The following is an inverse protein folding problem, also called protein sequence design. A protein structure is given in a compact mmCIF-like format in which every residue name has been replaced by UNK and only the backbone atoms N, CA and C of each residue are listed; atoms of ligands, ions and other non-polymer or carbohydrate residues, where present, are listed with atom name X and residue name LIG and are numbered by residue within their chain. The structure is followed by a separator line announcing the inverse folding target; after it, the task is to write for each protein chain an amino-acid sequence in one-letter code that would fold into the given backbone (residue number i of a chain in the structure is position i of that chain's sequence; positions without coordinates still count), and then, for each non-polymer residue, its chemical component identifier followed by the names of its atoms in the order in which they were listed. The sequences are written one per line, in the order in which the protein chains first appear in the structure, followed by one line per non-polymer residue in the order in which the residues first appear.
data_IF_941882064717
#
_entry.id   IF_941882064717
#
_cell.length_a   1.000
_cell.length_b   1.000
_cell.length_c   1.000
_cell.angle_alpha   90.00
_cell.angle_beta   90.00
_cell.angle_gamma   90.00
#
_symmetry.space_group_name_H-M   'P 1'
#
loop_
_entity.id
_entity.type
_entity.pdbx_description
1 polymer ?
#
# COMPACT_ATOMS: atom_id res chain seq x y z
N UNK A 1 17.78 5.96 0.76
CA UNK A 1 17.45 7.54 0.98
C UNK A 1 15.74 7.14 0.15
N UNK A 2 14.61 7.96 0.72
CA UNK A 2 13.24 7.20 -0.17
C UNK A 2 13.16 8.34 -1.47
N UNK A 3 12.95 8.28 -2.78
CA UNK A 3 12.98 9.14 -3.22
C UNK A 3 11.41 9.74 -3.99
N UNK A 4 10.37 8.42 -4.01
CA UNK A 4 8.76 8.47 -4.29
C UNK A 4 8.41 7.64 -3.12
N UNK A 5 6.90 7.40 -3.60
CA UNK A 5 5.94 6.63 -2.76
C UNK A 5 4.66 6.94 -4.07
N UNK A 6 4.53 5.21 -4.12
CA UNK A 6 3.31 4.97 -4.85
C UNK A 6 2.28 4.68 -4.21
N UNK A 7 1.02 5.52 -3.79
CA UNK A 7 -0.57 4.83 -2.73
C UNK A 7 -1.28 4.05 -3.95
N UNK A 8 -1.40 2.78 -3.30
CA UNK A 8 -2.35 1.96 -4.00
C UNK A 8 -3.53 1.51 -3.59
N UNK A 9 -4.76 1.36 -4.09
CA UNK A 9 -5.53 -0.02 -3.11
C UNK A 9 -4.98 -1.02 -2.79
N UNK A 10 -5.70 -1.53 -1.63
CA UNK A 10 -5.76 -3.21 -1.44
C UNK A 10 -6.62 -4.09 -2.43
N UNK A 11 -7.25 -3.79 -2.89
CA UNK A 11 -8.55 -4.68 -4.07
C UNK A 11 -8.10 -5.60 -4.67
N UNK A 12 -8.25 -6.81 -5.04
CA UNK A 12 -8.05 -7.67 -6.02
C UNK A 12 -8.26 -7.20 -7.40
N UNK A 13 -9.70 -6.03 -7.34
CA UNK A 13 -10.06 -5.63 -8.49
C UNK A 13 -9.35 -4.97 -9.25
N UNK A 14 -8.43 -4.69 -9.07
CA UNK A 14 -6.85 -4.30 -9.70
C UNK A 14 -6.22 -5.19 -10.44
N UNK A 15 -6.33 -6.28 -10.46
CA UNK A 15 -5.75 -7.63 -11.20
C UNK A 15 -7.41 -7.92 -12.19
N UNK A 16 -7.34 -7.79 -13.40
CA UNK A 16 -8.26 -8.52 -14.37
C UNK A 16 -8.60 -9.30 -14.01
N UNK A 17 -9.70 -10.06 -13.99
CA UNK A 17 -10.11 -11.48 -14.19
C UNK A 17 -10.64 -11.81 -12.33
N UNK A 18 -10.13 -10.62 -11.59
CA UNK A 18 -10.56 -11.22 -10.35
C UNK A 18 -12.08 -10.66 -9.97
N UNK A 19 -13.13 -9.61 -10.63
CA UNK A 19 -14.26 -9.04 -10.49
C UNK A 19 -15.16 -10.72 -11.34
N UNK A 20 -14.59 -11.46 -11.59
CA UNK A 20 -15.32 -12.12 -12.86
C UNK A 20 -15.41 -11.43 -13.94
N UNK A 21 -17.28 -11.51 -14.59
CA UNK A 21 -17.21 -10.77 -16.27
C UNK A 21 -17.31 -9.74 -15.61
N UNK A 22 -17.26 -8.74 -14.88
CA UNK A 22 -17.20 -7.25 -14.60
C UNK A 22 -16.25 -7.02 -14.22
N UNK A 23 -15.45 -5.82 -15.08
CA UNK A 23 -14.12 -5.06 -14.73
C UNK A 23 -14.08 -3.95 -14.22
N UNK A 24 -14.42 -3.83 -12.41
CA UNK A 24 -15.32 -2.88 -11.79
C UNK A 24 -14.37 -2.12 -11.47
N UNK A 25 -12.91 -2.74 -11.51
CA UNK A 25 -11.59 -2.18 -11.19
C UNK A 25 -10.75 -1.62 -12.21
N UNK A 26 -11.44 -1.55 -13.14
CA UNK A 26 -10.71 -0.58 -14.93
C UNK A 26 -9.89 0.55 -14.10
N UNK A 27 -10.96 1.44 -14.27
CA UNK A 27 -10.63 2.89 -13.72
C UNK A 27 -8.85 2.82 -12.52
N UNK A 28 -9.34 2.27 -10.90
CA UNK A 28 -8.45 1.91 -10.31
C UNK A 28 -7.28 1.46 -10.70
N UNK A 29 -7.32 0.30 -11.60
CA UNK A 29 -5.99 0.09 -12.39
C UNK A 29 -5.43 0.57 -13.31
N UNK A 30 -5.79 1.46 -13.85
CA UNK A 30 -5.29 2.08 -14.47
C UNK A 30 -4.20 3.12 -13.71
N UNK A 31 -5.53 3.82 -13.20
CA UNK A 31 -4.69 5.30 -12.00
C UNK A 31 -3.77 4.92 -11.28
N UNK A 32 -3.66 3.22 -10.85
CA UNK A 32 -2.49 2.51 -9.75
C UNK A 32 -1.47 2.51 -10.75
N UNK A 33 -1.48 2.06 -12.17
CA UNK A 33 -0.19 1.69 -12.49
C UNK A 33 0.13 3.19 -13.21
N UNK A 34 -0.36 3.90 -13.57
CA UNK A 34 -0.24 5.31 -13.26
C UNK A 34 0.74 6.06 -12.50
N UNK A 35 0.06 5.56 -11.14
CA UNK A 35 1.24 6.40 -9.84
C UNK A 35 1.85 5.11 -9.92
N UNK A 36 2.40 4.11 -9.99
CA UNK A 36 3.39 2.99 -9.70
C UNK A 36 4.63 3.25 -10.90
N UNK A 37 4.58 3.38 -12.15
CA UNK A 37 5.08 3.86 -13.53
C UNK A 37 5.87 5.30 -12.94
N UNK A 38 5.05 6.07 -12.85
CA UNK A 38 5.62 7.74 -12.39
C UNK A 38 6.82 7.23 -11.14
N UNK A 39 6.21 7.02 -9.91
CA UNK A 39 7.31 6.27 -8.94
C UNK A 39 8.52 5.76 -9.70
N UNK A 40 8.60 4.92 -10.40
CA UNK A 40 9.56 4.13 -11.03
C UNK A 40 10.07 5.19 -11.67
N UNK A 41 9.75 6.08 -12.65
CA UNK A 41 10.68 6.81 -13.37
C UNK A 41 11.32 7.61 -12.23
N UNK A 42 10.84 8.06 -11.10
CA UNK A 42 11.45 8.94 -10.23
C UNK A 42 12.76 8.00 -9.83
N UNK A 43 12.76 6.33 -9.90
CA UNK A 43 14.02 6.16 -9.08
C UNK A 43 14.75 5.67 -10.74
N UNK A 44 14.73 5.81 -11.70
CA UNK A 44 15.08 5.53 -12.53
C UNK A 44 15.74 6.74 -13.17
N UNK A 45 15.66 7.63 -13.03
CA UNK A 45 16.25 9.49 -13.32
C UNK A 45 17.34 9.62 -12.12
N UNK A 46 17.30 9.31 -10.77
CA UNK A 46 17.90 9.31 -9.46
C UNK A 46 19.58 9.44 -9.76
N UNK A 47 20.20 10.22 -8.87
CA UNK A 47 21.62 10.25 -9.33
C UNK A 47 22.34 8.77 -9.36
N UNK A 48 21.68 7.80 -9.04
CA UNK A 48 22.33 6.62 -8.47
C UNK A 48 21.49 5.74 -8.63
N UNK A 49 21.10 5.65 -10.20
CA UNK A 49 20.12 4.22 -10.64
C UNK A 49 20.42 3.06 -10.29
N UNK A 50 21.83 2.74 -10.50
CA UNK A 50 22.26 1.47 -10.28
C UNK A 50 22.09 0.75 -8.82
N UNK A 51 22.11 1.17 -8.00
CA UNK A 51 21.30 0.64 -6.54
C UNK A 51 20.30 1.29 -6.22
N UNK A 52 19.14 1.66 -7.19
CA UNK A 52 17.71 1.55 -6.82
C UNK A 52 17.07 0.63 -6.51
N UNK A 53 15.90 0.42 -5.49
CA UNK A 53 15.01 -0.62 -4.67
C UNK A 53 13.67 -0.28 -5.02
N UNK A 54 12.80 -1.22 -4.73
CA UNK A 54 11.35 -0.63 -4.18
C UNK A 54 11.18 -1.92 -3.33
N UNK A 55 10.39 -1.40 -2.24
CA UNK A 55 9.80 -1.49 -1.28
C UNK A 55 8.66 -1.88 -0.98
N UNK A 56 7.87 -3.08 -1.31
CA UNK A 56 5.92 -3.02 -0.83
C UNK A 56 6.21 -3.12 0.40
N UNK A 57 4.89 -2.24 0.85
CA UNK A 57 4.50 -2.04 2.14
C UNK A 57 3.30 -2.41 2.19
N UNK A 58 2.53 -3.41 2.60
CA UNK A 58 0.92 -3.94 2.29
C UNK A 58 0.53 -4.32 3.91
N UNK A 59 -0.35 -4.35 4.29
CA UNK A 59 -1.91 -4.63 5.54
C UNK A 59 -1.38 -6.12 5.45
N UNK A 60 -1.31 -6.68 6.61
CA UNK A 60 -1.06 -8.08 6.71
C UNK A 60 -1.61 -8.51 8.25
N UNK A 61 -1.53 -9.84 8.41
CA UNK A 61 -1.64 -10.47 9.61
C UNK A 61 -1.32 -10.55 10.96
N UNK A 62 0.16 -10.51 10.13
CA UNK A 62 1.65 -9.76 11.41
C UNK A 62 2.58 -9.32 10.29
N UNK A 63 3.36 -8.50 11.78
CA UNK A 63 4.23 -7.60 10.53
C UNK A 63 5.44 -8.41 10.24
N UNK A 64 6.02 -8.69 9.11
CA UNK A 64 6.96 -9.48 8.65
C UNK A 64 7.61 -9.04 7.03
N UNK A 65 8.74 -9.54 7.27
CA UNK A 65 9.64 -9.39 5.62
C UNK A 65 9.09 -10.98 4.88
N UNK A 66 8.81 -10.80 3.75
CA UNK A 66 9.01 -11.91 2.87
C UNK A 66 10.16 -11.66 2.30
N UNK A 67 10.70 -12.96 2.18
CA UNK A 67 12.36 -13.75 1.69
C UNK A 67 12.40 -14.60 0.48
N UNK A 68 13.09 -14.48 0.16
CA UNK A 68 12.76 -15.62 -1.55
C UNK A 68 12.25 -15.67 -2.61
N UNK A 69 11.50 -16.70 -2.78
CA UNK A 69 10.68 -16.69 -4.10
C UNK A 69 9.08 -16.02 -3.16
N UNK A 70 8.62 -14.84 -4.29
CA UNK A 70 7.42 -14.06 -3.70
C UNK A 70 6.38 -14.63 -5.02
N UNK A 71 5.12 -14.75 -5.13
CA UNK A 71 4.34 -15.07 -6.33
C UNK A 71 3.14 -14.55 -5.98
N UNK A 72 2.96 -13.44 -6.79
CA UNK A 72 2.10 -12.77 -6.51
C UNK A 72 0.04 -13.66 -6.77
N UNK A 73 -0.52 -14.59 -6.30
CA UNK A 73 -1.10 -14.96 -6.43
C UNK A 73 -2.53 -14.76 -5.43
N UNK A 74 -4.10 -14.88 -6.12
CA UNK A 74 -4.66 -13.75 -5.52
C UNK A 74 -5.82 -15.41 -5.08
N UNK A 75 -4.91 -16.65 -5.13
CA UNK A 75 -6.00 -17.54 -4.37
C UNK A 75 -5.96 -17.54 -2.93
N UNK A 76 -5.44 -16.50 -2.29
CA UNK A 76 -6.22 -16.42 -0.93
C UNK A 76 -6.78 -15.16 -0.43
N UNK A 77 -7.30 -14.72 -1.68
CA UNK A 77 -8.87 -14.59 -1.78
C UNK A 77 -9.86 -15.20 -2.55
N UNK A 78 -9.94 -16.59 -2.77
CA UNK A 78 -10.23 -17.65 -3.08
C UNK A 78 -10.38 -17.23 -5.06
N UNK A 79 -9.28 -16.76 -5.40
CA UNK A 79 -9.31 -16.34 -6.93
C UNK A 79 -8.44 -17.64 -7.59
N UNK A 80 -8.62 -18.21 -7.96
CA UNK A 80 -7.90 -19.63 -8.97
C UNK A 80 -7.17 -18.82 -9.98
N UNK A 81 -5.26 -18.79 -10.20
CA UNK A 81 -4.27 -17.96 -11.00
C UNK A 81 -5.23 -17.85 -12.71
N UNK A 82 -5.51 -19.13 -13.44
CA UNK A 82 -6.27 -18.99 -14.20
C UNK A 82 -7.82 -18.55 -14.51
N UNK A 83 -8.54 -17.78 -13.63
CA UNK A 83 -9.23 -16.71 -13.86
C UNK A 83 -8.54 -15.29 -14.19
N UNK A 84 -7.52 -15.24 -13.65
CA UNK A 84 -6.67 -13.90 -13.85
C UNK A 84 -6.16 -13.82 -14.85
N UNK A 85 -7.04 -12.61 -15.19
CA UNK A 85 -6.92 -11.86 -16.85
C UNK A 85 -5.42 -11.47 -17.12
N UNK A 86 -4.08 -11.45 -16.14
CA UNK A 86 -3.00 -11.42 -16.12
C UNK A 86 -2.44 -12.61 -15.13
N UNK A 87 -1.26 -13.20 -15.53
CA UNK A 87 -0.44 -14.45 -14.68
C UNK A 87 0.09 -13.97 -13.69
N UNK A 88 0.48 -14.63 -12.37
CA UNK A 88 0.31 -14.49 -11.32
C UNK A 88 2.07 -14.11 -11.44
N UNK A 89 2.99 -13.10 -11.36
CA UNK A 89 3.93 -12.29 -11.10
C UNK A 89 4.87 -13.38 -10.35
N UNK A 90 5.98 -13.87 -10.50
CA UNK A 90 6.99 -14.29 -9.58
C UNK A 90 8.54 -13.08 -9.51
N UNK A 91 8.66 -13.16 -8.03
CA UNK A 91 9.57 -12.34 -7.71
C UNK A 91 11.14 -13.12 -7.43
N UNK A 92 12.48 -12.29 -7.05
CA UNK A 92 12.76 -12.71 -5.74
C UNK A 92 13.31 -11.59 -4.74
N UNK A 93 12.76 -12.05 -3.71
CA UNK A 93 12.86 -10.62 -2.26
C UNK A 93 14.20 -11.02 -2.26
N UNK A 94 14.76 -10.03 -1.33
CA UNK A 94 16.03 -9.82 -0.74
C UNK A 94 15.98 -11.01 -0.24
N UNK A 95 17.83 -11.25 -0.01
CA UNK A 95 18.27 -12.56 0.39
C UNK A 95 17.80 -13.35 2.15
N UNK A 96 17.51 -14.47 1.82
CA UNK A 96 17.46 -14.62 3.63
C UNK A 96 16.25 -16.33 3.07
N UNK A 97 16.41 -17.00 4.14
CA UNK A 97 15.75 -18.45 4.03
C UNK A 97 13.94 -18.40 3.41
N UNK A 98 13.62 -18.48 2.68
CA UNK A 98 12.30 -18.84 1.61
C UNK A 98 11.53 -18.74 2.82
N UNK A 99 10.29 -17.56 2.81
CA UNK A 99 9.30 -17.51 3.60
C UNK A 99 8.31 -18.96 3.07
N UNK A 100 7.92 -19.69 4.10
CA UNK A 100 6.83 -21.23 3.51
C UNK A 100 5.16 -20.50 3.44
N UNK A 101 5.36 -19.23 3.69
CA UNK A 101 3.90 -18.62 4.22
C UNK A 101 3.78 -17.97 2.09
N UNK A 102 2.24 -18.10 1.76
CA UNK A 102 2.19 -16.79 0.25
C UNK A 102 1.97 -16.29 1.02
N UNK A 103 2.27 -14.79 0.33
CA UNK A 103 1.74 -13.34 0.39
C UNK A 103 0.20 -13.10 0.31
N UNK A 104 0.11 -12.12 1.63
CA UNK A 104 -1.16 -11.92 1.26
C UNK A 104 -1.55 -10.91 0.36
N UNK A 105 -3.07 -10.64 0.14
CA UNK A 105 -4.03 -10.15 -1.47
C UNK A 105 -3.29 -9.03 -1.42
N UNK A 106 -3.17 -7.90 -0.46
CA UNK A 106 -2.96 -6.57 -0.47
C UNK A 106 -1.15 -6.81 -1.33
N UNK A 107 -0.22 -7.38 -0.83
CA UNK A 107 0.71 -7.52 -1.27
C UNK A 107 0.84 -8.41 -2.59
N UNK A 108 0.04 -9.09 -3.06
CA UNK A 108 -0.29 -9.54 -3.82
C UNK A 108 -0.67 -8.52 -5.45
N UNK A 109 -1.64 -8.38 -5.04
CA UNK A 109 -1.77 -6.90 -5.79
C UNK A 109 -0.58 -5.92 -6.09
N UNK A 110 0.13 -5.24 -5.71
CA UNK A 110 1.11 -4.44 -5.32
C UNK A 110 2.30 -5.26 -6.64
N UNK A 111 2.71 -6.65 -6.45
CA UNK A 111 3.41 -7.46 -7.06
C UNK A 111 2.86 -7.84 -8.65
N UNK A 112 1.87 -7.43 -8.78
CA UNK A 112 1.06 -7.55 -10.21
C UNK A 112 1.32 -6.56 -10.55
N UNK A 113 1.17 -4.96 -9.74
CA UNK A 113 1.00 -3.42 -10.34
C UNK A 113 2.43 -3.50 -10.98
N UNK A 114 3.80 -3.52 -10.44
CA UNK A 114 4.95 -3.80 -10.06
C UNK A 114 5.44 -4.48 -11.44
N UNK A 115 5.18 -5.62 -12.03
CA UNK A 115 5.25 -6.92 -13.20
C UNK A 115 4.75 -6.21 -14.39
N UNK A 116 3.65 -5.21 -13.93
CA UNK A 116 3.14 -4.19 -15.46
C UNK A 116 3.81 -3.36 -15.76
N UNK A 117 4.21 -2.49 -14.43
CA UNK A 117 5.19 -1.25 -14.60
C UNK A 117 6.40 -1.42 -15.19
N UNK A 118 6.80 -2.86 -15.38
CA UNK A 118 8.31 -3.69 -16.21
C UNK A 118 9.30 -3.07 -14.78
N UNK A 119 8.82 -3.36 -13.44
CA UNK A 119 10.17 -3.42 -12.36
C UNK A 119 10.17 -5.12 -12.16
N UNK A 120 11.35 -5.07 -12.01
CA UNK A 120 11.87 -6.95 -11.67
C UNK A 120 12.55 -7.26 -10.62
N UNK A 121 13.61 -6.41 -10.19
CA UNK A 121 14.42 -6.48 -8.98
C UNK A 121 15.24 -4.73 -9.38
N UNK A 122 16.17 -5.25 -7.78
CA UNK A 122 15.55 -5.15 -6.59
C UNK A 122 14.07 -4.94 -5.64
N UNK A 123 13.77 -6.22 -5.24
CA UNK A 123 12.72 -5.87 -4.23
C UNK A 123 12.59 -6.28 -2.98
N UNK A 124 11.88 -5.45 -1.95
CA UNK A 124 11.35 -6.14 -0.59
C UNK A 124 10.26 -6.29 -0.53
N UNK A 125 9.28 -7.06 -0.01
CA UNK A 125 8.14 -6.90 0.45
C UNK A 125 7.73 -6.95 2.07
N UNK A 126 7.17 -6.01 2.16
CA UNK A 126 7.06 -6.15 4.02
C UNK A 126 5.16 -5.92 3.96
N UNK A 127 4.82 -6.82 4.80
CA UNK A 127 3.93 -6.69 5.31
C UNK A 127 3.56 -6.52 6.64
N UNK A 128 2.96 -5.39 7.22
CA UNK A 128 2.67 -4.87 8.51
C UNK A 128 1.18 -4.75 9.11
N UNK A 129 1.03 -5.71 9.98
CA UNK A 129 0.17 -5.45 11.11
C UNK A 129 -0.32 -4.16 12.01
N UNK A 130 -1.57 -3.88 11.97
CA UNK A 130 -2.34 -2.84 12.37
C UNK A 130 -2.37 -2.57 14.07
N UNK A 131 -1.96 -3.60 14.78
CA UNK A 131 -1.63 -3.94 16.67
C UNK A 131 -2.66 -4.99 16.68
N UNK A 132 -2.69 -5.34 17.95
CA UNK A 132 -4.08 -5.76 18.56
C UNK A 132 -4.96 -5.46 18.78
N UNK A 133 -6.19 -5.01 19.22
CA UNK A 133 -7.24 -4.29 19.44
C UNK A 133 -7.34 -3.62 21.13
N UNK A 134 -6.63 -4.06 22.24
CA UNK A 134 -6.55 -3.46 23.14
C UNK A 134 -5.76 -2.35 23.06
N UNK A 135 -6.88 -1.50 23.98
CA UNK A 135 -6.46 -0.25 24.43
C UNK A 135 -4.96 0.41 25.36
N UNK A 136 -4.14 -0.30 25.28
CA UNK A 136 -2.73 -0.23 25.52
C UNK A 136 -1.30 -0.25 24.73
N UNK A 137 -1.74 -0.76 23.20
CA UNK A 137 -0.86 -1.24 22.39
C UNK A 137 -0.61 0.31 21.42
N UNK A 138 -1.70 1.14 21.05
CA UNK A 138 -1.64 2.45 20.10
C UNK A 138 -0.76 2.83 20.06
N UNK A 139 0.63 3.16 21.31
CA UNK A 139 1.46 4.40 20.64
C UNK A 139 3.15 3.74 20.30
N UNK A 140 2.80 2.42 21.01
CA UNK A 140 4.28 1.66 21.06
C UNK A 140 4.20 1.10 19.47
N UNK A 141 3.08 0.71 18.88
CA UNK A 141 3.13 0.24 17.69
C UNK A 141 2.96 1.14 16.35
N UNK A 142 2.82 2.58 16.56
CA UNK A 142 3.34 3.75 15.84
C UNK A 142 4.53 4.34 15.95
N UNK A 143 5.35 3.97 17.22
CA UNK A 143 6.70 4.06 17.10
C UNK A 143 7.26 2.72 15.95
N UNK A 144 6.84 1.68 16.09
CA UNK A 144 7.53 0.32 15.61
C UNK A 144 7.18 0.92 14.01
N UNK A 145 6.41 1.18 13.76
CA UNK A 145 6.00 1.16 12.35
C UNK A 145 6.22 2.62 11.32
N UNK A 146 6.81 3.49 11.88
CA UNK A 146 7.42 4.45 11.73
C UNK A 146 8.74 4.79 11.65
N UNK A 147 9.35 4.16 12.75
CA UNK A 147 10.89 3.43 12.83
C UNK A 147 11.23 2.41 12.10
N UNK A 148 10.34 1.39 11.23
CA UNK A 148 10.50 0.57 10.39
C UNK A 148 10.31 1.67 8.62
N UNK A 149 9.55 2.49 8.73
CA UNK A 149 9.54 3.29 7.58
C UNK A 149 10.87 4.02 7.00
N UNK A 150 11.60 4.48 8.71
CA UNK A 150 12.95 5.19 8.05
C UNK A 150 13.67 4.00 7.71
N UNK A 151 14.16 2.81 8.36
CA UNK A 151 14.86 1.98 8.07
C UNK A 151 14.97 1.35 6.30
N UNK A 152 13.52 1.20 6.29
CA UNK A 152 13.39 0.36 5.29
C UNK A 152 14.12 1.60 3.96
N UNK A 153 14.49 2.77 3.66
CA UNK A 153 14.98 3.49 3.26
C UNK A 153 16.37 4.08 3.85
N UNK A 154 16.85 3.46 4.43
CA UNK A 154 17.80 4.06 5.11
C UNK A 154 19.38 3.95 4.12
N UNK A 155 19.55 2.72 3.10
CA UNK A 155 20.67 2.29 3.02
C UNK A 155 20.56 3.05 1.26
N UNK A 156 19.69 3.19 0.43
CA UNK A 156 19.85 3.25 -0.97
C UNK A 156 18.68 3.83 -1.64
N UNK A 157 18.59 4.50 -2.70
CA UNK A 157 17.26 5.23 -3.61
C UNK A 157 16.19 4.40 -3.55
N UNK A 158 15.20 4.57 -3.04
CA UNK A 158 14.03 3.84 -2.60
C UNK A 158 12.76 4.20 -3.04
N UNK A 159 11.90 3.46 -4.04
CA UNK A 159 10.66 3.65 -3.92
C UNK A 159 9.99 3.04 -3.35
N UNK A 160 8.80 3.59 -2.03
CA UNK A 160 7.86 2.85 -1.63
C UNK A 160 6.29 2.37 -2.65
N UNK A 161 6.00 1.31 -2.43
CA UNK A 161 4.83 0.95 -2.49
C UNK A 161 3.55 0.99 -1.52
N UNK A 162 3.13 1.56 -1.39
CA UNK A 162 2.15 1.61 -0.80
C UNK A 162 0.51 1.19 -0.58
N UNK A 163 0.63 -0.15 0.21
CA UNK A 163 -0.54 -0.93 -0.39
C UNK A 163 -1.65 -0.47 0.60
N UNK A 164 -3.06 0.13 0.60
CA UNK A 164 -4.10 0.19 1.39
C UNK A 164 -5.10 1.14 1.07
N UNK A 165 -6.62 0.77 1.93
CA UNK A 165 -7.36 1.10 1.27
C UNK A 165 -7.86 2.42 2.47
N UNK A 166 -8.81 3.29 2.38
CA UNK A 166 -9.67 4.01 3.57
C UNK A 166 -10.53 3.01 4.19
N UNK A 167 -11.96 3.70 4.45
CA UNK A 167 -12.72 2.79 5.28
C UNK A 167 -13.50 1.69 4.14
N UNK A 168 -14.03 0.70 4.67
CA UNK A 168 -14.17 -0.65 4.07
C UNK A 168 -16.17 -0.75 4.74
N UNK A 169 -16.48 0.38 4.99
CA UNK A 169 -18.15 0.75 5.16
C UNK A 169 -18.98 1.74 4.75
N UNK A 170 -18.49 2.11 3.24
CA UNK A 170 -19.82 2.81 2.96
C UNK A 170 -20.72 1.83 2.20
N UNK A 171 -22.27 2.24 2.62
CA UNK A 171 -23.06 1.68 2.25
C UNK A 171 -23.72 0.19 2.11
N UNK A 172 -24.58 -0.09 1.31
CA UNK A 172 -24.82 -1.66 1.96
C UNK A 172 -24.60 -2.82 1.25
N UNK A 173 -23.15 -2.20 -0.17
CA UNK A 173 -22.86 -3.27 -0.98
C UNK A 173 -21.12 -3.66 -0.22
N UNK A 174 -21.05 -2.81 1.04
CA UNK A 174 -19.79 -2.88 1.55
C UNK A 174 -19.64 -4.42 2.26
N UNK A 175 -18.40 -4.68 2.62
CA UNK A 175 -17.66 -6.08 3.19
C UNK A 175 -18.50 -6.17 4.40
N UNK A 176 -18.78 -4.91 5.25
CA UNK A 176 -19.32 -4.76 6.54
C UNK A 176 -20.55 -3.37 6.63
N UNK A 177 -21.10 -3.95 7.81
CA UNK A 177 -22.25 -2.61 7.95
C UNK A 177 -21.52 -1.30 7.33
N UNK A 178 -22.61 -0.80 6.59
CA UNK A 178 -22.43 1.20 6.80
C UNK A 178 -21.99 1.79 7.98
N UNK A 179 -21.48 2.62 7.73
CA UNK A 179 -21.29 3.79 9.11
C UNK A 179 -21.13 4.79 8.30
N UNK A 180 -22.16 5.63 9.00
CA UNK A 180 -22.19 7.46 8.62
C UNK A 180 -20.80 8.16 9.20
N UNK A 181 -19.75 7.41 10.08
CA UNK A 181 -19.03 8.36 9.86
C UNK A 181 -17.53 7.70 9.05
N UNK A 182 -18.16 6.78 8.38
CA UNK A 182 -16.63 6.68 6.71
C UNK A 182 -16.56 7.63 5.90
N UNK A 183 -17.23 8.46 5.42
CA UNK A 183 -17.29 9.04 4.38
C UNK A 183 -16.72 10.42 5.46
N UNK A 184 -16.69 11.14 6.47
CA UNK A 184 -15.73 12.13 6.79
C UNK A 184 -14.50 11.63 7.30
N UNK A 185 -14.40 10.68 8.07
CA UNK A 185 -12.81 10.20 8.53
C UNK A 185 -12.52 9.86 6.81
N UNK A 186 -12.71 9.30 5.68
CA UNK A 186 -11.78 9.15 4.64
C UNK A 186 -11.60 10.33 3.99
N UNK A 187 -12.39 11.15 4.06
CA UNK A 187 -12.31 12.92 3.33
C UNK A 187 -11.28 13.41 3.94
N UNK A 188 -11.30 13.65 5.54
CA UNK A 188 -9.86 13.77 5.98
C UNK A 188 -8.63 13.13 5.59
N UNK A 189 -8.76 11.72 5.97
CA UNK A 189 -7.46 10.95 5.02
C UNK A 189 -7.27 11.42 3.64
N UNK A 190 -7.87 11.63 3.12
CA UNK A 190 -7.66 11.99 1.49
C UNK A 190 -6.87 13.46 1.82
N UNK A 191 -7.38 14.16 2.29
CA UNK A 191 -7.13 15.44 2.14
C UNK A 191 -5.52 15.40 2.42
N UNK A 192 -5.50 14.97 3.76
CA UNK A 192 -3.95 14.58 4.50
C UNK A 192 -3.07 13.86 3.51
N UNK A 193 -3.26 12.54 2.92
CA UNK A 193 -2.53 12.48 1.84
C UNK A 193 -2.04 12.55 0.60
N UNK A 194 -3.19 13.81 0.44
CA UNK A 194 -3.14 14.80 -0.52
C UNK A 194 -2.31 15.61 -0.70
N UNK A 195 -2.12 16.52 0.76
CA UNK A 195 -1.56 17.67 1.02
C UNK A 195 0.01 17.53 1.14
N UNK A 196 0.39 16.40 1.62
CA UNK A 196 1.92 16.02 2.18
C UNK A 196 2.88 17.47 3.09
N UNK A 197 1.34 18.22 3.44
CA UNK A 197 2.59 19.34 4.38
C UNK A 197 2.70 18.77 5.94
N UNK A 198 3.94 19.34 6.35
CA UNK A 198 4.16 19.07 7.66
C UNK A 198 3.29 18.55 8.70
N UNK A 199 1.94 19.43 8.69
CA UNK A 199 1.02 19.31 9.41
C UNK A 199 -0.32 18.20 8.81
N UNK A 200 0.12 18.18 7.62
CA UNK A 200 -0.76 16.86 6.98
C UNK A 200 0.00 15.67 7.59
N UNK A 201 1.43 15.32 7.64
CA UNK A 201 1.97 14.36 7.94
C UNK A 201 1.65 13.93 9.55
N UNK A 202 1.76 15.04 10.12
CA UNK A 202 1.67 14.80 11.83
C UNK A 202 0.02 14.40 12.23
N UNK A 203 -0.61 14.83 11.39
CA UNK A 203 -2.53 14.72 11.23
C UNK A 203 -2.49 13.03 11.25
N UNK A 204 -1.73 12.67 10.13
CA UNK A 204 -1.26 11.28 9.68
C UNK A 204 -0.83 10.08 10.75
N UNK A 205 0.30 10.86 11.25
CA UNK A 205 0.71 9.95 12.26
C UNK A 205 0.28 9.94 13.52
N UNK A 206 -0.73 10.76 13.72
CA UNK A 206 -2.26 11.17 14.43
C UNK A 206 -3.00 10.40 14.33
N UNK A 207 -2.98 9.02 13.81
CA UNK A 207 -4.13 8.68 12.98
C UNK A 207 -4.60 7.23 14.38
N UNK A 208 -5.95 7.35 15.26
CA UNK A 208 -6.34 6.91 15.98
C UNK A 208 -6.62 5.38 15.47
N UNK A 209 -5.43 4.60 15.76
CA UNK A 209 -5.87 2.78 15.07
C UNK A 209 -7.29 2.10 15.72
N UNK A 210 -7.83 2.84 16.88
CA UNK A 210 -9.57 1.91 17.17
C UNK A 210 -10.11 2.16 16.09
N UNK A 211 -10.28 3.36 16.04
CA UNK A 211 -11.15 4.21 15.00
C UNK A 211 -10.85 3.80 13.56
N UNK A 212 -9.65 3.44 13.43
CA UNK A 212 -9.11 2.58 11.66
C UNK A 212 -9.67 1.45 11.82
N UNK A 213 -9.56 0.70 12.93
CA UNK A 213 -9.76 -0.39 13.10
C UNK A 213 -11.93 -0.62 12.84
N UNK A 214 -12.04 0.17 13.62
CA UNK A 214 -13.50 0.55 13.28
C UNK A 214 -14.31 0.47 12.27
N UNK A 215 -13.57 1.40 11.48
CA UNK A 215 -14.12 1.67 10.24
C UNK A 215 -13.59 0.48 8.91
N UNK A 216 -12.72 -0.44 9.27
CA UNK A 216 -11.71 -0.83 8.50
C UNK A 216 -10.97 -0.56 8.02
N UNK A 217 -10.27 0.36 7.95
CA UNK A 217 -9.42 1.10 7.35
C UNK A 217 -8.22 0.31 6.88
N UNK A 218 -7.73 0.06 6.06
CA UNK A 218 -6.59 -1.29 6.05
C UNK A 218 -5.38 -0.38 5.77
N UNK A 219 -5.16 1.14 5.14
CA UNK A 219 -4.33 1.39 5.06
C UNK A 219 -3.23 2.28 6.12
N UNK A 220 -3.74 2.72 7.09
CA UNK A 220 -3.59 2.96 8.73
C UNK A 220 -1.76 2.34 8.77
N UNK A 221 -1.76 1.40 8.95
CA UNK A 221 -0.40 0.91 9.22
C UNK A 221 0.51 1.40 8.55
N UNK A 222 0.56 1.10 6.82
CA UNK A 222 0.95 0.94 6.01
C UNK A 222 1.74 2.69 5.73
N UNK A 223 0.32 3.20 6.19
CA UNK A 223 0.55 4.99 5.80
C UNK A 223 1.50 5.61 7.08
N UNK A 224 1.41 4.73 8.58
CA UNK A 224 2.30 4.64 9.61
C UNK A 224 4.08 4.64 8.99
N UNK A 225 4.09 3.47 8.04
CA UNK A 225 5.65 3.32 7.52
C UNK A 225 6.35 4.20 6.64
N UNK A 226 4.91 4.65 6.10
CA UNK A 226 5.26 5.82 5.20
C UNK A 226 5.54 7.42 5.19
N UNK A 227 5.13 7.27 6.96
CA UNK A 227 4.81 8.92 7.27
C UNK A 227 6.95 8.45 7.87
N UNK A 228 6.74 7.33 8.51
CA UNK A 228 8.46 7.59 9.19
C UNK A 228 9.42 7.31 8.08
N UNK A 229 8.98 6.38 6.99
CA UNK A 229 10.30 6.73 6.13
C UNK A 229 10.06 8.06 5.09
N UNK A 230 9.59 8.88 5.33
CA UNK A 230 8.95 10.74 4.81
C UNK A 230 10.45 11.51 5.56
N UNK A 231 10.30 10.97 7.25
CA UNK A 231 10.90 11.66 7.99
C UNK A 231 10.85 13.46 7.71
N UNK A 232 12.13 14.07 7.87
CA UNK A 232 12.04 15.49 8.09
C UNK A 232 11.78 15.89 6.81
N UNK A 233 11.54 15.09 5.77
CA UNK A 233 11.57 15.73 4.24
C UNK A 233 10.30 16.54 3.46
N UNK A 234 10.31 17.05 2.65
CA UNK A 234 9.64 17.75 1.62
C UNK A 234 8.54 16.68 1.16
N UNK A 235 7.23 16.67 0.98
CA UNK A 235 6.48 16.00 0.16
C UNK A 235 6.02 16.15 -1.09
N UNK A 236 5.82 16.57 -2.29
CA UNK A 236 4.76 17.02 -2.98
C UNK A 236 3.73 15.79 -3.29
N UNK A 237 2.64 15.93 -3.21
CA UNK A 237 1.59 14.77 -3.27
C UNK A 237 0.93 15.18 -4.55
N UNK A 238 0.63 13.81 -5.27
CA UNK A 238 -0.36 13.64 -6.49
C UNK A 238 -1.40 12.90 -6.80
N UNK A 239 -2.50 13.31 -6.28
CA UNK A 239 -3.73 12.27 -6.55
C UNK A 239 -4.45 11.93 -7.71
N UNK A 240 -4.02 10.79 -8.18
CA UNK A 240 -4.43 10.51 -9.54
C UNK A 240 -6.46 10.33 -9.86
N UNK A 241 -6.38 9.23 -8.83
CA UNK A 241 -8.33 9.13 -8.20
C UNK A 241 -8.59 9.06 -6.76
N UNK A 242 -9.82 9.36 -6.37
CA UNK A 242 -10.30 9.05 -5.76
C UNK A 242 -11.65 8.58 -5.90
N UNK A 243 -11.72 6.77 -5.33
CA UNK A 243 -13.16 6.93 -5.53
C UNK A 243 -13.97 5.17 -4.33
N UNK A 244 -15.08 5.02 -3.85
CA UNK A 244 -15.86 4.29 -3.26
C UNK A 244 -15.74 3.41 -4.50
N UNK A 245 -15.52 2.00 -3.76
CA UNK A 245 -15.62 0.08 -5.02
C UNK A 245 -15.58 -0.63 -3.96
N UNK A 246 -17.04 -1.06 -4.41
CA UNK A 246 -17.19 -2.35 -3.38
C UNK A 246 -17.59 -1.57 -1.67
N UNK A 247 -17.87 -0.73 -2.04
CA UNK A 247 -18.21 -0.47 -0.43
C UNK A 247 -17.41 0.11 0.55
N UNK A 248 -16.31 0.07 -0.16
CA UNK A 248 -14.29 0.77 0.19
C UNK A 248 -13.99 1.77 -0.77
N UNK A 249 -13.27 2.80 0.24
CA UNK A 249 -12.75 4.23 -0.45
C UNK A 249 -11.56 3.41 -0.75
N UNK A 250 -11.26 3.71 -1.97
CA UNK A 250 -9.77 3.73 -2.35
C UNK A 250 -9.28 4.98 -3.17
N UNK A 251 -8.07 4.84 -3.36
CA UNK A 251 -7.26 6.06 -3.85
C UNK A 251 -5.92 5.87 -4.65
N UNK A 252 -5.67 6.16 -5.50
CA UNK A 252 -4.47 5.90 -6.06
C UNK A 252 -3.56 7.80 -6.60
N UNK A 253 -2.57 7.63 -5.37
CA UNK A 253 -1.65 8.71 -5.18
C UNK A 253 0.02 8.71 -5.10
N UNK A 254 0.67 9.98 -6.19
CA UNK A 254 2.26 9.96 -5.78
C UNK A 254 2.64 10.85 -4.95
N UNK A 255 3.29 10.59 -4.15
CA UNK A 255 4.25 11.47 -3.58
C UNK A 255 5.91 11.11 -3.91
N UNK A 256 6.16 12.82 -4.47
CA UNK A 256 7.58 12.83 -4.67
C UNK A 256 8.08 13.56 -3.47
N UNK A 257 9.66 13.23 -3.23
CA UNK A 257 10.52 13.35 -2.27
C UNK A 257 11.53 14.43 -2.70
N UNK A 258 11.56 15.12 -1.92
CA UNK A 258 12.39 16.77 -1.91
C UNK A 258 13.79 16.61 -1.22
#
# INVERSE_FOLDING_TARGET
MLVAAALVPDTALLVPGAGGRADAGAGLRTAALAVVGAALDRLRTADDVSDGTVVVVAPGRRTRELTGTVVGSLQAAGVPDDLLGWPAPTFQALDGPPTQEAVGVSAAVALHLLARAGWRSPLRVVEVDDGPADDDAGDADVADLTARGAALVADRPTVLVVVGSGSGRHGPDAPLADDPDAPAYDADVLAELGSGTPDALDRLRALDPARARALAVTGRAPWQVLVGAVGARSVTAHLETAEVAAGAQHAALRWVIA
#
